data_IF_564190941652
#
_entry.id   IF_564190941652
#
_cell.length_a   1.000
_cell.length_b   1.000
_cell.length_c   1.000
_cell.angle_alpha   90.00
_cell.angle_beta   90.00
_cell.angle_gamma   90.00
#
_symmetry.space_group_name_H-M   'P 1'
#
loop_
_entity.id
_entity.type
_entity.pdbx_description
1 polymer ?
#
# COMPACT_ATOMS: atom_id res chain seq x y z
N UNK A 1 -15.90 11.51 -3.54
CA UNK A 1 -16.39 10.12 -3.60
C UNK A 1 -15.60 9.04 -3.10
N UNK A 2 -15.74 8.19 -1.96
CA UNK A 2 -14.61 7.57 -1.47
C UNK A 2 -15.10 6.27 -2.41
N UNK A 3 -14.09 5.29 -3.02
CA UNK A 3 -13.91 4.52 -3.91
C UNK A 3 -14.36 3.22 -2.52
N UNK A 4 -15.34 2.84 -2.51
CA UNK A 4 -15.87 2.08 -1.32
C UNK A 4 -14.87 0.59 -1.22
N UNK A 5 -13.98 0.34 -2.13
CA UNK A 5 -12.77 -0.58 -2.20
C UNK A 5 -11.73 0.14 -1.73
N UNK A 6 -11.18 0.64 -1.30
CA UNK A 6 -9.93 1.44 -0.97
C UNK A 6 -10.01 0.81 1.17
N UNK A 7 -8.49 0.45 1.24
CA UNK A 7 -8.47 0.31 2.71
C UNK A 7 -7.88 1.01 2.98
N UNK A 8 -7.13 1.93 3.94
CA UNK A 8 -6.12 2.07 5.00
C UNK A 8 -5.28 1.43 5.52
N UNK A 9 -4.33 1.47 5.28
CA UNK A 9 -3.22 0.16 5.70
C UNK A 9 -1.78 1.03 7.00
N UNK A 10 -2.20 0.31 7.86
CA UNK A 10 -1.20 0.74 8.87
C UNK A 10 -0.23 -0.22 8.97
N UNK A 11 0.74 0.20 10.08
CA UNK A 11 2.04 -0.53 10.39
C UNK A 11 2.51 0.04 11.61
N UNK A 12 2.39 -0.64 12.80
CA UNK A 12 2.89 0.23 14.11
C UNK A 12 3.02 2.06 14.39
N UNK A 13 1.52 2.17 14.17
CA UNK A 13 1.12 3.35 14.11
C UNK A 13 1.71 4.61 12.85
N UNK A 14 2.20 3.91 11.86
CA UNK A 14 2.32 4.51 10.75
C UNK A 14 1.20 4.47 9.49
N UNK A 15 0.88 5.16 8.62
CA UNK A 15 -0.17 4.59 8.00
C UNK A 15 1.18 4.63 6.58
N UNK A 16 1.21 3.13 6.60
CA UNK A 16 1.88 2.34 5.40
C UNK A 16 1.29 3.12 3.59
N UNK A 17 -0.29 2.70 3.17
CA UNK A 17 -0.19 3.10 2.21
C UNK A 17 -2.20 2.87 1.89
N UNK A 18 -2.11 2.73 0.91
CA UNK A 18 -4.28 2.48 0.30
C UNK A 18 -4.00 0.98 -0.26
N UNK A 19 -4.75 0.34 0.03
CA UNK A 19 -4.88 -0.95 -0.70
C UNK A 19 -6.02 -0.80 -1.34
N UNK A 20 -5.94 -1.23 -2.74
CA UNK A 20 -7.08 -1.21 -3.54
C UNK A 20 -7.70 -2.53 -4.05
N UNK A 21 -8.72 -2.56 -4.28
CA UNK A 21 -9.36 -4.04 -5.13
C UNK A 21 -9.57 -3.29 -6.65
N UNK A 22 -8.76 -3.82 -7.29
CA UNK A 22 -8.89 -3.39 -9.16
C UNK A 22 -10.01 -4.26 -9.94
N UNK A 23 -10.64 -3.73 -10.84
CA UNK A 23 -11.66 -4.48 -11.50
C UNK A 23 -11.98 -5.55 -11.75
N UNK A 24 -10.46 -6.28 -11.96
CA UNK A 24 -10.10 -7.52 -12.38
C UNK A 24 -9.86 -8.40 -11.20
N UNK A 25 -10.19 -7.93 -10.48
CA UNK A 25 -10.16 -8.63 -8.77
C UNK A 25 -8.75 -8.46 -7.91
N UNK A 26 -8.23 -8.46 -8.67
CA UNK A 26 -6.17 -7.97 -7.72
C UNK A 26 -6.56 -6.77 -7.10
N UNK A 27 -5.55 -7.04 -6.48
CA UNK A 27 -5.62 -6.40 -4.84
C UNK A 27 -3.90 -5.71 -5.10
N UNK A 28 -3.75 -4.43 -5.39
CA UNK A 28 -3.00 -3.58 -5.65
C UNK A 28 -2.71 -2.49 -4.10
N UNK A 29 -1.50 -2.44 -3.57
CA UNK A 29 -1.06 -1.52 -1.90
C UNK A 29 -0.50 -0.82 -2.86
N UNK A 30 -0.90 0.61 -2.53
CA UNK A 30 -0.09 1.98 -2.92
C UNK A 30 1.22 2.84 -1.33
N UNK A 31 2.06 2.52 -1.60
CA UNK A 31 2.61 3.23 -0.39
C UNK A 31 3.17 4.30 -0.19
N UNK A 32 2.31 5.01 0.89
CA UNK A 32 2.77 6.72 1.24
C UNK A 32 4.62 6.54 1.13
N UNK A 33 4.94 7.74 0.91
CA UNK A 33 6.26 8.16 0.82
C UNK A 33 6.76 8.09 2.01
N UNK A 34 6.15 8.70 3.43
CA UNK A 34 6.53 8.23 4.85
C UNK A 34 7.07 6.94 4.81
N UNK A 35 6.17 5.85 4.25
CA UNK A 35 6.59 4.64 4.23
C UNK A 35 7.79 3.76 3.87
N UNK A 36 7.57 4.49 2.62
CA UNK A 36 9.12 4.05 1.62
C UNK A 36 10.57 4.53 1.94
N UNK A 37 9.96 5.74 2.92
CA UNK A 37 11.20 6.53 3.58
C UNK A 37 11.94 5.64 4.75
N UNK A 38 10.77 5.16 5.69
CA UNK A 38 10.85 4.36 6.62
C UNK A 38 11.43 2.89 6.53
N UNK A 39 11.27 2.78 5.54
CA UNK A 39 11.52 0.93 5.71
C UNK A 39 12.16 0.70 4.53
N UNK A 40 12.42 1.89 3.23
CA UNK A 40 12.72 1.16 1.81
C UNK A 40 11.98 0.50 0.74
N UNK A 41 11.62 0.70 -0.19
CA UNK A 41 11.44 0.47 -1.54
C UNK A 41 10.93 -0.72 -1.74
N UNK A 42 12.25 -1.38 -1.28
CA UNK A 42 12.21 -3.24 -1.47
C UNK A 42 11.54 -3.96 0.10
N UNK A 43 11.55 -2.60 1.00
CA UNK A 43 11.06 -3.45 2.16
C UNK A 43 9.82 -3.87 2.18
N UNK A 44 9.29 -5.46 2.57
CA UNK A 44 8.08 -6.46 2.45
C UNK A 44 7.64 -6.59 3.97
N UNK A 45 6.98 -5.39 4.16
CA UNK A 45 6.96 -4.99 6.00
C UNK A 45 5.90 -6.22 6.01
N UNK A 46 4.86 -5.83 5.13
CA UNK A 46 3.34 -6.30 5.17
C UNK A 46 3.06 -7.82 3.96
N UNK A 47 4.23 -7.97 3.56
CA UNK A 47 4.04 -9.12 2.88
C UNK A 47 4.96 -9.73 1.42
N UNK A 48 5.67 -10.78 1.39
CA UNK A 48 6.63 -11.04 0.28
C UNK A 48 5.48 -10.85 -1.23
N UNK A 49 4.03 -10.95 -1.11
CA UNK A 49 3.24 -11.79 -2.36
C UNK A 49 2.71 -9.84 -3.19
N UNK A 50 2.78 -8.63 -2.28
CA UNK A 50 2.62 -7.73 -2.27
C UNK A 50 3.55 -6.79 -3.11
N UNK A 51 3.16 -6.53 -4.58
CA UNK A 51 4.16 -5.42 -5.04
C UNK A 51 3.85 -4.24 -4.51
N UNK A 52 4.97 -3.05 -4.07
CA UNK A 52 5.07 -1.84 -3.97
C UNK A 52 5.36 -1.27 -5.05
N UNK A 53 4.16 -0.85 -5.62
CA UNK A 53 4.44 0.75 -6.36
C UNK A 53 4.09 1.97 -6.00
N UNK A 54 4.84 2.88 -6.83
CA UNK A 54 5.07 4.25 -5.92
C UNK A 54 4.34 4.92 -7.28
N UNK A 55 3.82 6.40 -7.00
CA UNK A 55 3.06 7.48 -8.07
C UNK A 55 4.46 8.26 -8.28
N UNK A 56 4.67 8.11 -10.00
CA UNK A 56 5.03 9.18 -10.11
C UNK A 56 4.52 10.20 -10.68
#
# INVERSE_FOLDING_TARGET
MRNSDELDVWLYGTRTGTLARLRNGALRLRFTDDALDRWGERSRPLSLWLRADRFS
#
